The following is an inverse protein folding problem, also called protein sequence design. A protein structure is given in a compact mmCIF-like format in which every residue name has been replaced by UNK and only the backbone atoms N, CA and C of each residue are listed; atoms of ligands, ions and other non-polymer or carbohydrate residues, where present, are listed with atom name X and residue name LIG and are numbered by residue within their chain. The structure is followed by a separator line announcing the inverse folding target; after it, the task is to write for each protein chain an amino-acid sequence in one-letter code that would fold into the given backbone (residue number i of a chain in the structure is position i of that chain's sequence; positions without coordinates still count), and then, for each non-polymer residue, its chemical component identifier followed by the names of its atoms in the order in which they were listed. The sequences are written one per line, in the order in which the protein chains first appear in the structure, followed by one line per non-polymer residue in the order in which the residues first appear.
data_IF_324968696736
#
_entry.id   IF_324968696736
#
_cell.length_a   1.000
_cell.length_b   1.000
_cell.length_c   1.000
_cell.angle_alpha   90.00
_cell.angle_beta   90.00
_cell.angle_gamma   90.00
#
_symmetry.space_group_name_H-M   'P 1'
#
loop_
_entity.id
_entity.type
_entity.pdbx_description
1 polymer ?
#
# COMPACT_ATOMS: atom_id res chain seq x y z
N UNK A 1 18.76 9.61 5.49
CA UNK A 1 17.60 10.19 6.51
C UNK A 1 16.68 11.17 5.21
N UNK A 2 15.48 10.39 4.45
CA UNK A 2 15.48 11.07 3.39
C UNK A 2 14.01 11.88 3.63
N UNK A 3 14.17 13.13 3.71
CA UNK A 3 13.16 13.58 3.60
C UNK A 3 12.83 15.12 3.37
N UNK A 4 13.66 15.14 1.92
CA UNK A 4 13.45 16.67 1.20
C UNK A 4 14.53 16.09 -0.33
N UNK A 5 13.90 16.19 -0.89
CA UNK A 5 14.67 16.48 -2.25
C UNK A 5 15.61 17.19 -2.96
N UNK A 6 16.10 16.56 -3.70
CA UNK A 6 18.12 16.68 -3.82
C UNK A 6 18.23 17.35 -5.15
N UNK A 7 18.51 18.01 -5.30
CA UNK A 7 19.47 18.49 -7.27
C UNK A 7 19.92 17.07 -7.20
N UNK A 8 20.75 17.51 -8.47
CA UNK A 8 21.19 16.38 -9.82
C UNK A 8 22.79 16.21 -8.64
N UNK A 9 22.89 17.71 -8.42
CA UNK A 9 24.40 17.68 -7.56
C UNK A 9 24.70 17.41 -6.19
N UNK A 10 22.91 16.49 -5.18
CA UNK A 10 23.44 16.23 -4.12
C UNK A 10 22.92 17.51 -3.11
N UNK A 11 22.66 18.93 -3.32
CA UNK A 11 21.97 20.07 -2.52
C UNK A 11 20.33 19.74 -2.31
N UNK A 12 19.70 20.09 -1.11
CA UNK A 12 18.41 20.25 -0.90
C UNK A 12 18.03 20.92 -2.20
N UNK A 13 16.31 20.94 -1.99
CA UNK A 13 15.48 21.89 -2.50
C UNK A 13 15.37 22.80 -1.58
N UNK A 14 15.19 24.28 -1.83
CA UNK A 14 14.82 25.09 -0.88
C UNK A 14 13.47 25.21 -0.52
N UNK A 15 12.74 24.75 -1.49
CA UNK A 15 11.17 24.93 -1.46
C UNK A 15 11.05 23.78 -3.01
N UNK A 16 9.78 23.19 -2.55
CA UNK A 16 9.30 22.19 -3.70
C UNK A 16 7.58 22.07 -3.35
N UNK A 17 7.00 21.55 -4.47
CA UNK A 17 5.55 20.63 -4.09
C UNK A 17 5.32 20.12 -4.81
N UNK A 18 4.60 19.40 -4.85
CA UNK A 18 4.20 18.03 -5.00
C UNK A 18 2.11 18.41 -5.72
N UNK A 19 1.94 18.21 -6.63
CA UNK A 19 0.88 18.18 -6.98
C UNK A 19 -0.06 16.65 -7.90
N UNK A 20 -1.23 16.42 -7.17
CA UNK A 20 -1.76 14.90 -7.62
C UNK A 20 -3.23 15.01 -8.19
N UNK A 21 -3.74 14.59 -8.74
CA UNK A 21 -5.36 14.35 -8.81
C UNK A 21 -6.06 13.01 -9.10
N UNK A 22 -7.28 13.02 -8.55
CA UNK A 22 -7.84 11.19 -8.80
C UNK A 22 -9.01 11.78 -9.35
N UNK A 23 -9.69 10.61 -9.81
CA UNK A 23 -11.07 10.60 -10.00
C UNK A 23 -11.45 9.86 -9.69
N UNK A 24 -12.94 9.73 -8.62
CA UNK A 24 -13.56 8.73 -8.62
C UNK A 24 -15.17 8.63 -8.52
N UNK A 25 -15.28 7.39 -9.07
CA UNK A 25 -16.71 7.16 -9.53
C UNK A 25 -17.26 6.24 -8.65
N UNK A 26 -18.95 6.29 -8.22
CA UNK A 26 -19.10 5.12 -7.06
C UNK A 26 -20.32 4.55 -8.16
N UNK A 27 -20.46 2.93 -8.18
CA UNK A 27 -21.94 2.63 -8.68
C UNK A 27 -21.95 1.42 -8.10
N UNK A 28 -23.32 1.74 -6.97
CA UNK A 28 -24.06 0.79 -6.10
C UNK A 28 -23.15 1.08 -4.84
N UNK A 29 -22.78 0.02 -3.92
CA UNK A 29 -21.44 0.22 -3.01
C UNK A 29 -20.39 0.00 -3.48
N UNK A 30 -19.73 -0.14 -4.77
CA UNK A 30 -18.48 0.05 -5.40
C UNK A 30 -18.18 0.60 -6.43
N UNK A 31 -16.58 1.51 -5.11
CA UNK A 31 -16.40 2.46 -5.72
C UNK A 31 -14.66 2.05 -6.23
N UNK A 32 -14.82 2.90 -7.45
CA UNK A 32 -13.66 2.71 -8.90
C UNK A 32 -13.18 3.93 -8.62
N UNK A 33 -11.70 4.40 -8.13
CA UNK A 33 -10.74 5.90 -7.98
C UNK A 33 -9.50 5.24 -8.88
N UNK A 34 -9.24 6.53 -9.79
CA UNK A 34 -8.10 6.41 -11.07
C UNK A 34 -6.73 7.96 -10.41
N UNK A 35 -5.82 7.46 -10.45
CA UNK A 35 -5.12 8.69 -10.42
C UNK A 35 -4.26 8.69 -9.24
N UNK A 36 -3.30 9.97 -8.67
CA UNK A 36 -2.56 9.81 -7.66
C UNK A 36 -3.20 9.80 -6.36
N UNK A 37 -2.46 8.63 -5.44
CA UNK A 37 -3.63 8.16 -4.22
C UNK A 37 -3.01 7.41 -3.39
N UNK A 38 -3.30 7.85 -2.14
CA UNK A 38 -2.82 7.46 -0.57
C UNK A 38 -3.39 6.04 -0.43
N UNK A 39 -2.34 5.00 -0.66
CA UNK A 39 -2.73 3.63 -0.14
C UNK A 39 -2.80 3.32 1.57
N UNK A 40 -3.83 2.68 1.78
CA UNK A 40 -3.93 1.84 3.45
C UNK A 40 -3.76 0.29 3.43
N UNK A 41 -2.87 -0.13 2.69
CA UNK A 41 -3.16 -1.90 2.56
C UNK A 41 -2.14 -2.35 2.68
N UNK A 42 -2.23 -3.26 4.27
CA UNK A 42 -1.25 -4.22 4.81
C UNK A 42 0.20 -4.50 3.49
N UNK A 43 -0.22 -5.06 2.59
CA UNK A 43 0.37 -4.84 1.57
C UNK A 43 1.15 -3.81 0.68
N UNK A 44 0.80 -3.15 0.55
CA UNK A 44 1.21 -2.13 0.02
C UNK A 44 0.72 -0.78 0.77
N UNK A 45 1.58 -0.06 1.51
CA UNK A 45 0.86 1.08 2.51
C UNK A 45 1.77 2.36 2.07
N UNK A 46 1.19 3.37 1.71
CA UNK A 46 2.01 4.62 1.46
C UNK A 46 2.09 4.96 3.11
N UNK A 47 3.54 5.57 2.74
CA UNK A 47 4.48 5.58 3.63
C UNK A 47 4.61 7.33 4.48
N UNK A 48 3.24 7.23 5.22
CA UNK A 48 2.28 8.45 5.78
C UNK A 48 3.29 9.10 7.15
N UNK A 49 4.57 8.41 7.93
CA UNK A 49 5.46 8.90 8.58
C UNK A 49 6.58 9.93 8.42
N UNK A 50 6.44 10.64 7.23
CA UNK A 50 7.20 11.31 6.75
C UNK A 50 6.75 12.74 6.59
N UNK A 51 7.67 13.87 6.05
CA UNK A 51 6.92 14.88 6.18
C UNK A 51 5.57 15.45 5.09
N UNK A 52 6.26 14.28 4.39
CA UNK A 52 4.92 14.25 2.37
C UNK A 52 4.50 12.57 2.57
N UNK A 53 3.58 11.84 2.65
CA UNK A 53 3.23 10.90 1.88
C UNK A 53 3.55 10.36 0.55
N UNK A 54 3.56 9.60 0.97
CA UNK A 54 3.93 8.23 -0.22
C UNK A 54 2.80 8.25 -1.37
N UNK A 55 2.85 8.80 -2.98
CA UNK A 55 1.88 8.59 -3.65
C UNK A 55 1.92 7.71 -4.49
N UNK A 56 0.79 6.75 -4.68
CA UNK A 56 0.31 5.38 -5.72
C UNK A 56 -0.34 6.18 -6.58
N UNK A 57 -0.01 6.02 -8.51
CA UNK A 57 -0.86 6.46 -9.17
C UNK A 57 -1.53 5.17 -10.01
N UNK A 58 -2.78 5.02 -9.90
CA UNK A 58 -3.12 3.55 -10.33
C UNK A 58 -4.56 3.81 -10.31
N UNK A 59 -5.39 2.73 -10.03
CA UNK A 59 -6.88 1.77 -10.34
C UNK A 59 -6.99 1.54 -9.03
N UNK A 60 -7.89 1.48 -8.17
CA UNK A 60 -8.37 0.91 -7.29
C UNK A 60 -9.46 0.82 -7.37
N UNK A 61 -10.13 -0.28 -6.70
CA UNK A 61 -11.57 -1.03 -6.89
C UNK A 61 -11.50 -1.29 -5.42
N UNK A 62 -12.60 -0.84 -4.96
CA UNK A 62 -13.19 -1.26 -3.40
C UNK A 62 -14.71 -1.45 -3.87
N UNK A 63 -14.99 -3.10 -3.06
CA UNK A 63 -16.54 -3.34 -3.37
C UNK A 63 -16.86 -3.98 -1.70
N UNK A 64 -18.27 -3.06 -1.66
CA UNK A 64 -18.82 -3.54 -0.31
C UNK A 64 -20.48 -4.15 -0.82
N UNK A 65 -20.54 -4.64 -2.10
CA UNK A 65 -21.58 -5.43 -1.79
C UNK A 65 -22.29 -6.41 -1.10
N UNK A 66 -21.77 -7.37 -0.73
CA UNK A 66 -21.60 -8.50 0.19
C UNK A 66 -21.41 -7.56 1.51
N UNK A 67 -22.71 -7.79 2.03
CA UNK A 67 -22.59 -7.22 4.27
C UNK A 67 -21.17 -7.60 4.39
N UNK A 68 -20.83 -7.19 5.30
CA UNK A 68 -19.67 -7.60 6.43
C UNK A 68 -18.45 -7.41 5.51
N UNK A 69 -18.31 -7.82 3.91
CA UNK A 69 -17.64 -8.38 3.44
C UNK A 69 -16.77 -6.80 2.40
N UNK A 70 -15.65 -6.45 2.47
CA UNK A 70 -14.84 -5.18 2.10
C UNK A 70 -13.59 -6.00 0.59
N UNK A 71 -14.05 -6.03 -0.50
CA UNK A 71 -12.71 -6.85 -1.44
C UNK A 71 -12.36 -5.25 -2.47
N UNK A 72 -11.16 -5.51 -1.75
CA UNK A 72 -9.87 -4.98 -2.57
C UNK A 72 -9.22 -5.27 -4.10
N UNK A 73 -9.29 -4.66 -5.17
CA UNK A 73 -8.26 -4.91 -6.23
C UNK A 73 -7.76 -3.52 -7.10
N UNK A 74 -6.54 -3.71 -6.97
CA UNK A 74 -5.60 -2.37 -7.54
C UNK A 74 -5.02 -2.60 -8.49
N UNK A 75 -5.07 -1.69 -9.52
CA UNK A 75 -3.30 -1.61 -10.48
C UNK A 75 -2.54 -0.32 -10.53
N UNK A 76 -1.54 -0.73 -10.04
CA UNK A 76 -0.49 0.54 -9.97
C UNK A 76 0.41 0.82 -10.86
N UNK A 77 1.02 1.75 -11.23
CA UNK A 77 1.85 1.45 -12.52
C UNK A 77 2.93 2.66 -12.47
N UNK A 78 2.75 3.75 -11.39
CA UNK A 78 4.03 4.33 -11.04
C UNK A 78 3.63 4.91 -9.44
N UNK A 79 5.19 5.37 -8.91
CA UNK A 79 5.63 4.84 -7.12
C UNK A 79 5.83 6.72 -7.01
N UNK A 80 5.98 7.50 -6.48
CA UNK A 80 6.29 8.42 -5.90
C UNK A 80 6.71 8.30 -4.39
N UNK A 81 7.44 7.81 -3.97
CA UNK A 81 8.71 8.04 -2.68
C UNK A 81 8.51 9.21 -1.81
N UNK A 82 8.61 9.27 -0.83
CA UNK A 82 8.47 10.90 -0.39
C UNK A 82 9.38 11.81 -0.22
N UNK A 83 10.60 10.59 -0.59
CA UNK A 83 12.07 11.67 -0.88
C UNK A 83 11.94 12.56 -2.60
N UNK A 84 11.24 11.94 -3.45
CA UNK A 84 11.39 12.44 -5.05
C UNK A 84 9.94 13.27 -5.96
N UNK A 85 10.83 14.58 -6.44
CA UNK A 85 9.46 15.15 -7.16
C UNK A 85 8.92 14.57 -8.07
N UNK A 86 9.79 13.54 -8.78
CA UNK A 86 9.08 13.05 -10.26
C UNK A 86 8.15 11.66 -9.96
N UNK A 87 7.31 12.31 -10.45
CA UNK A 87 6.27 10.44 -10.94
C UNK A 87 6.84 9.60 -11.78
N UNK A 88 7.56 8.49 -11.22
CA UNK A 88 8.55 7.72 -12.20
C UNK A 88 9.83 7.32 -11.17
N UNK A 89 10.21 7.33 -10.14
CA UNK A 89 11.32 6.67 -9.55
C UNK A 89 10.89 5.68 -8.11
N UNK A 90 10.78 4.29 -8.82
CA UNK A 90 11.19 3.36 -7.71
C UNK A 90 12.49 3.66 -7.40
N UNK A 91 12.97 3.54 -6.36
CA UNK A 91 14.52 3.52 -5.67
C UNK A 91 15.47 3.06 -6.81
N UNK A 92 15.29 2.67 -7.91
CA UNK A 92 15.69 2.12 -8.72
C UNK A 92 16.32 3.15 -9.91
N UNK A 93 15.22 4.56 -9.83
CA UNK A 93 14.96 5.42 -10.79
C UNK A 93 14.62 5.05 -12.57
N UNK A 94 13.65 3.63 -12.25
CA UNK A 94 13.12 3.03 -13.50
C UNK A 94 11.36 2.83 -13.39
N UNK A 95 11.22 3.64 -12.56
CA UNK A 95 9.78 3.75 -12.64
C UNK A 95 9.17 1.98 -12.29
N UNK A 96 7.86 2.22 -11.36
CA UNK A 96 7.13 0.98 -10.68
C UNK A 96 6.47 0.11 -11.96
N UNK A 97 7.16 -0.91 -12.42
CA UNK A 97 6.71 -1.38 -13.99
C UNK A 97 5.24 -2.26 -14.05
N UNK A 98 4.80 -2.91 -13.01
CA UNK A 98 3.39 -2.55 -12.25
C UNK A 98 2.91 -3.35 -10.98
N UNK A 99 2.60 -2.83 -10.50
CA UNK A 99 2.19 -3.72 -8.97
C UNK A 99 0.60 -3.73 -9.16
N UNK A 100 -0.12 -4.71 -8.66
CA UNK A 100 -1.42 -5.48 -8.94
C UNK A 100 -1.65 -5.63 -7.19
N UNK A 101 -2.61 -5.27 -6.72
CA UNK A 101 -2.76 -5.76 -5.30
C UNK A 101 -4.10 -6.14 -5.15
N UNK A 102 -4.52 -7.06 -4.09
CA UNK A 102 -6.06 -7.67 -4.05
C UNK A 102 -6.10 -7.93 -2.75
N UNK A 103 -6.96 -8.25 -2.50
CA UNK A 103 -7.57 -8.51 -0.97
C UNK A 103 -8.60 -8.57 -0.43
N UNK A 104 -9.44 -9.31 0.64
CA UNK A 104 -10.26 -9.01 0.88
C UNK A 104 -10.61 -8.66 2.51
N UNK A 105 -11.55 -8.12 3.20
CA UNK A 105 -11.73 -8.09 5.02
C UNK A 105 -12.55 -8.87 4.86
N UNK A 106 -13.20 -9.47 6.13
CA UNK A 106 -14.59 -9.71 6.40
C UNK A 106 -14.59 -9.57 7.78
N UNK A 107 -16.08 -9.02 8.06
CA UNK A 107 -16.38 -9.51 9.72
C UNK A 107 -17.41 -10.07 9.93
N UNK A 108 -16.92 -11.49 10.56
CA UNK A 108 -17.93 -12.65 10.35
C UNK A 108 -18.69 -12.28 11.85
N UNK A 109 -18.48 -11.24 12.54
CA UNK A 109 -19.57 -11.22 13.82
C UNK A 109 -18.68 -9.24 14.50
N UNK A 110 -19.28 -9.17 15.29
CA UNK A 110 -18.74 -7.90 16.36
C UNK A 110 -17.64 -7.86 16.65
N UNK A 111 -16.96 -9.39 16.93
CA UNK A 111 -16.08 -9.98 17.88
C UNK A 111 -15.36 -10.56 16.89
N UNK A 112 -15.09 -11.01 15.63
CA UNK A 112 -14.17 -11.61 14.83
C UNK A 112 -14.28 -11.16 13.57
N UNK A 113 -12.74 -10.39 13.44
CA UNK A 113 -12.64 -9.86 11.87
C UNK A 113 -11.51 -11.34 11.40
N UNK A 114 -11.11 -11.38 9.92
CA UNK A 114 -9.81 -11.59 9.36
C UNK A 114 -10.29 -11.10 8.00
N UNK A 115 -8.96 -10.35 7.40
CA UNK A 115 -8.64 -10.06 6.55
C UNK A 115 -7.58 -11.14 5.72
N UNK A 116 -6.83 -10.93 4.41
CA UNK A 116 -5.90 -11.50 3.98
C UNK A 116 -6.07 -10.54 2.15
N UNK A 117 -4.69 -10.06 2.21
CA UNK A 117 -4.13 -9.06 0.80
C UNK A 117 -3.14 -9.88 0.45
N UNK A 118 -3.11 -9.42 -1.03
CA UNK A 118 -2.38 -9.93 -1.93
C UNK A 118 -1.67 -8.49 -2.73
N UNK A 119 -0.32 -9.10 -2.98
CA UNK A 119 0.06 -7.66 -3.90
C UNK A 119 1.39 -8.86 -4.52
N UNK A 120 1.05 -8.66 -6.04
CA UNK A 120 2.15 -9.00 -7.11
C UNK A 120 2.86 -7.81 -7.43
N UNK A 121 4.11 -7.33 -7.71
CA UNK A 121 4.84 -6.20 -7.86
C UNK A 121 5.86 -7.69 -9.05
N UNK A 122 5.51 -6.62 -10.65
CA UNK A 122 6.41 -7.12 -11.64
C UNK A 122 7.76 -7.42 -11.58
N UNK A 123 8.47 -8.49 -11.47
CA UNK A 123 9.74 -8.36 -11.31
C UNK A 123 10.46 -7.99 -9.77
N UNK A 124 9.41 -7.81 -8.36
CA UNK A 124 10.51 -7.54 -7.55
C UNK A 124 9.87 -8.38 -6.90
N UNK A 125 8.75 -8.72 -6.50
CA UNK A 125 8.50 -9.34 -5.19
C UNK A 125 6.75 -9.73 -5.10
N UNK A 126 6.23 -10.70 -4.45
CA UNK A 126 5.24 -11.55 -4.26
C UNK A 126 4.88 -11.30 -2.52
N UNK A 127 3.81 -10.69 -2.55
CA UNK A 127 3.80 -10.67 -1.09
C UNK A 127 2.26 -10.81 -0.72
N UNK A 128 1.97 -11.87 0.25
CA UNK A 128 0.73 -12.48 1.04
C UNK A 128 0.92 -11.42 2.03
N UNK A 129 -0.44 -11.11 2.70
CA UNK A 129 -0.85 -11.06 4.28
C UNK A 129 -2.02 -11.18 4.81
N UNK A 130 -1.67 -11.74 6.16
CA UNK A 130 -3.18 -12.36 6.58
C UNK A 130 -3.33 -12.12 8.00
N UNK A 131 -4.74 -11.21 8.29
CA UNK A 131 -4.67 -11.26 9.97
C UNK A 131 -5.90 -12.14 10.48
N UNK A 132 -5.76 -12.17 11.41
CA UNK A 132 -7.03 -12.97 12.27
C UNK A 132 -7.58 -11.64 13.50
N UNK A 133 -7.95 -10.94 13.94
CA UNK A 133 -8.16 -10.23 15.40
C UNK A 133 -9.70 -10.61 16.18
N UNK A 134 -9.52 -11.50 16.91
CA UNK A 134 -10.49 -11.43 17.70
C UNK A 134 -11.14 -10.94 18.62
N UNK A 135 -11.81 -9.90 19.34
CA UNK A 135 -12.30 -9.65 20.59
C UNK A 135 -12.80 -10.22 21.59
N UNK A 136 -12.89 -10.38 22.53
CA UNK A 136 -13.17 -11.15 23.71
C UNK A 136 -13.90 -9.98 24.79
N UNK A 137 -15.52 -9.83 24.94
CA UNK A 137 -15.91 -9.29 26.05
C UNK A 137 -15.76 -10.24 27.09
N UNK A 138 -15.36 -9.23 28.02
CA UNK A 138 -15.57 -9.45 29.80
C UNK A 138 -16.27 -8.46 30.42
N UNK A 139 -16.02 -9.28 31.64
CA UNK A 139 -17.40 -8.34 32.18
C UNK A 139 -16.84 -6.84 32.66
N UNK A 140 -17.92 -5.61 33.01
CA UNK A 140 -17.57 -4.74 33.37
C UNK A 140 -17.06 -4.10 31.93
N UNK A 141 -17.59 -4.02 30.88
CA UNK A 141 -17.06 -3.52 29.74
C UNK A 141 -15.62 -3.45 29.60
N UNK A 142 -15.01 -4.25 29.83
CA UNK A 142 -13.41 -4.78 29.69
C UNK A 142 -13.42 -5.67 28.34
N UNK A 143 -12.85 -5.53 27.15
CA UNK A 143 -12.21 -6.44 26.53
C UNK A 143 -10.84 -6.75 26.27
N UNK A 144 -10.67 -8.21 26.25
CA UNK A 144 -9.23 -8.78 25.23
C UNK A 144 -9.25 -8.57 23.84
N UNK A 145 -7.90 -8.27 23.49
CA UNK A 145 -8.24 -8.42 21.65
C UNK A 145 -6.73 -9.42 21.16
N UNK A 146 -7.07 -10.29 21.14
CA UNK A 146 -6.57 -11.33 20.47
C UNK A 146 -6.21 -10.69 18.56
N UNK A 147 -4.95 -10.34 18.01
CA UNK A 147 -4.59 -10.04 17.00
C UNK A 147 -2.92 -11.21 16.49
N UNK A 148 -3.64 -11.45 15.73
CA UNK A 148 -2.55 -12.25 14.82
C UNK A 148 -2.31 -12.51 13.80
N UNK A 149 -1.06 -11.21 13.13
CA UNK A 149 -0.42 -10.69 11.72
C UNK A 149 0.47 -11.66 11.07
N UNK A 150 0.49 -12.19 9.92
CA UNK A 150 1.37 -13.05 9.33
C UNK A 150 1.92 -12.54 8.07
N UNK A 151 3.13 -12.31 7.22
CA UNK A 151 3.39 -11.98 6.15
C UNK A 151 3.80 -13.03 5.53
N UNK A 152 4.07 -13.25 4.31
CA UNK A 152 4.51 -14.36 3.12
C UNK A 152 5.22 -13.54 1.94
N UNK A 153 6.49 -12.94 2.57
CA UNK A 153 7.05 -12.80 0.38
C UNK A 153 8.06 -13.63 -0.12
N UNK A 154 8.00 -13.59 -0.98
CA UNK A 154 8.56 -13.97 -2.01
C UNK A 154 9.71 -12.98 -2.81
N UNK A 155 10.57 -13.02 -3.10
CA UNK A 155 11.30 -12.46 -3.95
C UNK A 155 11.67 -13.15 -5.82
N UNK A 156 11.20 -12.22 -6.53
CA UNK A 156 11.41 -13.19 -7.69
C UNK A 156 13.33 -13.10 -8.00
N UNK A 157 13.79 -13.98 -8.89
CA UNK A 157 15.25 -14.42 -8.80
C UNK A 157 16.04 -13.20 -9.35
N UNK A 158 14.89 -12.40 -10.17
CA UNK A 158 16.06 -11.55 -10.78
C UNK A 158 15.50 -10.16 -10.47
N UNK A 159 15.13 -10.30 -9.04
CA UNK A 159 14.73 -8.97 -8.51
C UNK A 159 16.44 -8.58 -7.99
N UNK A 160 16.64 -7.34 -8.85
CA UNK A 160 17.88 -6.66 -8.41
C UNK A 160 17.67 -6.13 -6.63
N UNK A 161 18.36 -6.66 -6.21
CA UNK A 161 18.11 -6.34 -4.46
C UNK A 161 19.49 -5.54 -4.65
N UNK A 162 19.94 -3.89 -4.57
CA UNK A 162 20.73 -3.35 -3.97
C UNK A 162 21.88 -3.15 -2.77
N UNK A 163 22.15 -5.00 -3.02
CA UNK A 163 23.08 -5.40 -2.17
C UNK A 163 24.19 -6.21 -2.91
N UNK A 164 24.99 -5.85 -3.73
CA UNK A 164 25.93 -6.29 -3.80
C UNK A 164 27.08 -5.68 -3.01
N UNK A 165 26.92 -6.76 -1.47
CA UNK A 165 28.32 -6.14 -0.83
C UNK A 165 29.31 -7.53 -1.72
N UNK A 166 30.13 -7.18 -2.22
CA UNK A 166 31.31 -7.37 -3.09
C UNK A 166 32.58 -6.91 -2.30
N UNK A 167 32.95 -7.71 -1.38
CA UNK A 167 34.41 -7.86 -1.47
C UNK A 167 35.01 -9.35 -1.04
#
# INVERSE_FOLDING_TARGET
NQMIPKHNDGSAYDHWARGGGSVKARFSNTTVRYGTQVLDLPVLASNTGRMVPEYFTGTLLTSHEIKNLEVVAGKFTKDQMSDQINTDADASGRGLDRAIVWGAKYKFNDNLNASYYGLDSKNALERHYANVNFKQPLANDSSLTYDFSGYHTKFDANAHTYSATGT
#
